data_IF_767391969211
#
_entry.id   IF_767391969211
#
_cell.length_a   1.000
_cell.length_b   1.000
_cell.length_c   1.000
_cell.angle_alpha   90.00
_cell.angle_beta   90.00
_cell.angle_gamma   90.00
#
_symmetry.space_group_name_H-M   'P 1'
#
loop_
_entity.id
_entity.type
_entity.pdbx_description
1 polymer ?
#
# COMPACT_ATOMS: atom_id res chain seq x y z
N UNK A 1 -2.79 -8.44 -13.77
CA UNK A 1 -1.90 -7.95 -12.33
C UNK A 1 -3.25 -7.89 -11.14
N UNK A 2 -2.94 -8.91 -10.26
CA UNK A 2 -3.26 -9.24 -8.92
C UNK A 2 -2.96 -8.71 -8.00
N UNK A 3 -4.00 -7.48 -7.19
CA UNK A 3 -3.74 -6.79 -5.84
C UNK A 3 -4.34 -6.53 -5.12
N UNK A 4 -4.11 -6.37 -4.31
CA UNK A 4 -5.29 -5.67 -2.74
C UNK A 4 -5.40 -3.96 -2.60
N UNK A 5 -6.53 -3.66 -2.72
CA UNK A 5 -6.60 -2.12 -2.71
C UNK A 5 -7.37 -1.66 -2.03
N UNK A 6 -6.66 -0.44 -1.04
CA UNK A 6 -7.84 -0.34 -0.12
C UNK A 6 -7.39 1.83 -0.10
N UNK A 7 -8.75 2.57 -0.40
CA UNK A 7 -8.64 3.48 -0.62
C UNK A 7 -8.91 4.52 0.60
N UNK A 8 -7.89 5.48 0.93
CA UNK A 8 -8.34 5.86 2.22
C UNK A 8 -7.67 7.55 2.69
N UNK A 9 -8.70 8.26 3.56
CA UNK A 9 -8.37 9.68 3.45
C UNK A 9 -7.16 9.55 4.51
N UNK A 10 -6.16 10.44 4.78
CA UNK A 10 -5.33 10.59 5.69
C UNK A 10 -4.78 11.94 5.59
N UNK A 11 -4.52 12.26 6.74
CA UNK A 11 -3.87 14.27 7.08
C UNK A 11 -2.50 13.94 6.74
N UNK A 12 -1.56 14.97 6.80
CA UNK A 12 -0.51 14.92 6.28
C UNK A 12 0.66 14.53 7.64
N UNK A 13 0.97 13.90 7.92
CA UNK A 13 1.82 12.94 8.98
C UNK A 13 0.91 11.76 9.85
N UNK A 14 0.00 11.64 8.90
CA UNK A 14 -0.36 10.43 9.51
C UNK A 14 0.14 9.08 9.03
N UNK A 15 -0.47 8.07 9.58
CA UNK A 15 0.17 6.56 9.03
C UNK A 15 -0.41 5.04 8.71
N UNK A 16 0.29 5.21 7.40
CA UNK A 16 -0.28 4.34 6.97
C UNK A 16 0.18 2.82 7.58
N UNK A 17 -0.75 1.83 8.09
CA UNK A 17 -0.16 0.57 9.78
C UNK A 17 -0.79 -0.37 8.97
N UNK A 18 -0.09 -1.22 7.93
CA UNK A 18 -0.47 -2.58 7.69
C UNK A 18 -0.09 -3.88 8.29
N UNK A 19 -0.96 -4.51 8.37
CA UNK A 19 -0.46 -5.77 8.92
C UNK A 19 -0.34 -7.16 7.94
N UNK A 20 0.52 -7.69 8.39
CA UNK A 20 0.46 -8.92 6.97
C UNK A 20 0.61 -10.17 7.27
N UNK A 21 -0.11 -11.02 7.31
CA UNK A 21 0.64 -13.14 7.19
C UNK A 21 1.81 -13.14 6.34
N UNK A 22 2.02 -12.48 5.48
CA UNK A 22 3.03 -12.64 4.54
C UNK A 22 4.05 -11.30 4.09
N UNK A 23 5.13 -11.97 3.64
CA UNK A 23 5.88 -11.46 2.98
C UNK A 23 5.53 -10.31 1.83
N UNK A 24 5.58 -8.90 1.58
CA UNK A 24 4.40 -8.75 0.55
C UNK A 24 5.06 -7.58 0.50
N UNK A 25 4.83 -6.78 -0.72
CA UNK A 25 4.55 -5.01 -1.37
C UNK A 25 3.96 -4.40 -0.62
N UNK A 26 4.52 -3.29 -0.02
CA UNK A 26 3.36 -2.35 0.37
C UNK A 26 3.66 -1.38 -0.15
N UNK A 27 2.31 -0.74 -1.18
CA UNK A 27 2.76 0.73 -1.81
C UNK A 27 1.46 1.44 -1.70
N UNK A 28 2.36 2.54 -1.14
CA UNK A 28 1.01 3.65 -0.75
C UNK A 28 1.74 4.91 -2.00
N UNK A 29 0.43 5.70 -2.33
CA UNK A 29 0.57 6.27 -3.87
C UNK A 29 -0.83 7.02 -3.88
N UNK A 30 -1.01 8.55 -4.18
CA UNK A 30 -1.88 9.00 -4.67
C UNK A 30 -2.64 8.61 -5.88
N UNK A 31 -4.05 9.21 -5.91
CA UNK A 31 -4.88 8.62 -7.20
C UNK A 31 -4.17 8.77 -8.79
N UNK A 32 -3.02 9.76 -8.66
CA UNK A 32 -2.93 9.29 -9.99
C UNK A 32 -2.01 8.80 -10.34
N UNK A 33 -1.00 8.50 -9.34
CA UNK A 33 -0.05 7.09 -9.34
C UNK A 33 -0.33 5.57 -9.12
N UNK A 34 -1.79 5.76 -8.59
CA UNK A 34 -2.66 4.85 -8.65
C UNK A 34 -3.19 3.96 -9.75
N UNK A 35 -3.69 5.08 -10.73
CA UNK A 35 -3.95 5.12 -12.21
C UNK A 35 -3.27 4.53 -12.89
N UNK A 36 -2.03 5.24 -12.89
CA UNK A 36 -0.42 5.00 -13.45
C UNK A 36 -0.20 3.17 -13.38
N UNK A 37 -0.25 3.03 -11.96
CA UNK A 37 -0.27 1.84 -11.54
C UNK A 37 -0.98 0.52 -12.06
N UNK A 38 -2.11 0.88 -11.99
CA UNK A 38 -3.23 0.03 -12.41
C UNK A 38 -3.02 -0.26 -14.35
N UNK A 39 -2.45 0.42 -14.75
CA UNK A 39 -2.73 0.53 -16.23
C UNK A 39 -1.26 0.17 -16.73
N UNK A 40 -0.41 0.01 -15.96
CA UNK A 40 1.21 -0.84 -16.15
C UNK A 40 2.11 0.67 -16.44
N UNK A 41 1.62 1.69 -16.14
CA UNK A 41 3.00 2.91 -16.29
C UNK A 41 3.78 3.09 -15.12
N UNK A 42 4.64 3.42 -15.29
CA UNK A 42 5.48 3.92 -14.38
C UNK A 42 4.66 4.92 -13.22
N UNK A 43 5.01 4.08 -12.31
CA UNK A 43 4.26 4.74 -10.59
C UNK A 43 5.22 5.50 -9.90
N UNK A 44 5.39 5.74 -8.87
CA UNK A 44 6.02 6.80 -7.89
C UNK A 44 4.67 6.26 -6.55
N UNK A 45 5.54 5.74 -5.79
CA UNK A 45 5.14 4.92 -4.89
C UNK A 45 6.24 5.18 -3.12
N UNK A 46 5.37 5.28 -2.13
CA UNK A 46 5.83 5.33 -0.56
C UNK A 46 6.02 3.65 0.24
N UNK A 47 6.80 3.27 -0.12
CA UNK A 47 6.97 1.77 0.48
C UNK A 47 8.14 0.80 0.16
N UNK A 48 7.36 -0.29 -0.15
CA UNK A 48 8.31 -1.15 -1.05
C UNK A 48 8.08 -2.96 -0.33
N UNK A 49 8.66 -3.63 -0.54
CA UNK A 49 8.51 -5.28 -0.03
C UNK A 49 9.08 -4.72 1.42
N UNK A 50 8.11 -5.16 2.40
CA UNK A 50 7.86 -5.66 3.74
C UNK A 50 8.24 -7.58 4.09
N UNK A 51 9.13 -7.44 4.66
CA UNK A 51 9.31 -8.75 5.85
C UNK A 51 8.63 -8.39 6.64
N UNK A 52 8.60 -7.60 7.73
CA UNK A 52 8.30 -7.28 8.96
C UNK A 52 7.18 -6.73 9.04
N UNK A 53 6.34 -6.61 9.58
CA UNK A 53 5.23 -6.03 10.39
C UNK A 53 4.94 -6.02 11.45
N UNK A 54 4.06 -4.54 12.22
CA UNK A 54 3.65 -3.41 10.91
C UNK A 54 4.62 -2.79 10.19
N UNK A 55 4.14 -2.43 8.65
CA UNK A 55 4.50 -1.60 7.80
C UNK A 55 3.59 -0.29 8.16
N UNK A 56 4.92 0.59 8.44
CA UNK A 56 4.19 2.16 8.81
C UNK A 56 4.71 3.04 7.68
N UNK A 57 4.15 3.89 6.99
CA UNK A 57 4.48 4.51 5.84
C UNK A 57 3.15 5.95 6.49
N UNK A 58 4.55 6.74 6.71
CA UNK A 58 3.82 8.20 6.59
C UNK A 58 3.34 8.92 5.54
N UNK A 59 2.15 9.19 5.60
CA UNK A 59 1.44 9.83 3.97
C UNK A 59 2.13 11.37 4.47
N UNK A 60 2.68 12.51 3.28
CA UNK A 60 3.23 13.53 2.54
C UNK A 60 2.62 14.60 2.56
N UNK A 61 1.39 13.81 2.16
CA UNK A 61 0.07 15.42 2.28
C UNK A 61 -1.18 14.74 2.91
N UNK A 62 -2.41 15.80 3.29
CA UNK A 62 -3.66 15.50 3.05
C UNK A 62 -4.15 15.11 1.82
N UNK A 63 -5.06 14.37 1.79
CA UNK A 63 -5.70 13.75 1.09
C UNK A 63 -6.12 12.28 0.58
N UNK A 64 -6.44 11.64 -0.47
CA UNK A 64 -6.57 10.30 -0.67
C UNK A 64 -5.87 9.44 -0.82
N UNK A 65 -5.28 8.75 -0.67
CA UNK A 65 -4.40 7.64 -0.73
C UNK A 65 -4.67 6.31 -0.63
N UNK A 66 -4.03 5.55 -1.65
CA UNK A 66 -4.17 4.33 -2.34
C UNK A 66 -3.41 3.34 -1.86
N UNK A 67 -3.75 2.50 -0.54
CA UNK A 67 -2.58 1.33 -0.03
C UNK A 67 -2.64 -0.09 -1.03
N UNK A 68 -1.56 -0.39 -1.80
CA UNK A 68 -2.02 -1.77 -2.88
C UNK A 68 -0.92 -2.53 -1.95
N UNK A 69 -1.22 -3.90 -1.86
CA UNK A 69 -0.53 -5.14 -1.01
C UNK A 69 -0.48 -5.72 -2.70
N UNK A 70 0.84 -6.53 -3.12
CA UNK A 70 0.73 -6.94 -4.16
C UNK A 70 2.18 -8.62 -3.43
N UNK A 71 1.59 -9.47 -3.94
CA UNK A 71 2.73 -10.46 -3.49
C UNK A 71 3.63 -10.61 -4.86
N UNK A 72 4.88 -11.11 -4.36
CA UNK A 72 5.77 -11.05 -5.92
C UNK A 72 4.90 -12.04 -6.89
N UNK A 73 6.03 -11.47 -8.23
CA UNK A 73 4.94 -12.57 -9.39
C UNK A 73 5.10 -13.87 -8.92
N UNK A 74 4.62 -14.94 -9.25
CA UNK A 74 4.78 -16.10 -8.70
C UNK A 74 4.20 -16.85 -8.07
N UNK A 75 3.41 -16.09 -7.07
CA UNK A 75 3.51 -16.51 -5.15
C UNK A 75 1.91 -16.40 -5.36
N UNK A 76 0.81 -17.42 -4.69
CA UNK A 76 -0.16 -17.13 -4.60
C UNK A 76 0.11 -17.78 -2.83
N UNK A 77 -1.12 -17.04 -2.11
CA UNK A 77 -2.03 -17.20 -0.45
C UNK A 77 -2.39 -16.15 -0.53
N UNK A 78 -3.77 -17.50 0.71
CA UNK A 78 -4.32 -16.89 1.58
C UNK A 78 -3.92 -15.50 2.08
N UNK A 79 -4.37 -14.32 1.96
CA UNK A 79 -3.31 -13.23 2.60
C UNK A 79 -4.59 -12.67 3.94
N UNK A 80 -4.17 -12.82 5.52
CA UNK A 80 -4.59 -12.03 6.18
C UNK A 80 -4.02 -10.86 6.43
N UNK A 81 -4.74 -9.52 6.09
CA UNK A 81 -4.11 -8.76 6.62
C UNK A 81 -5.27 -7.18 7.10
N UNK A 82 -4.44 -6.45 7.15
CA UNK A 82 -5.36 -5.30 8.09
C UNK A 82 -4.72 -3.56 7.22
N UNK A 83 -5.29 -3.07 7.15
CA UNK A 83 -5.00 -1.54 6.78
C UNK A 83 -5.47 -0.60 7.68
N UNK A 84 -4.63 0.33 8.24
CA UNK A 84 -5.46 1.56 9.62
C UNK A 84 -4.79 2.12 9.25
N UNK A 85 -5.64 3.62 9.48
CA UNK A 85 -5.20 5.04 9.77
C UNK A 85 -4.56 5.49 11.01
N UNK A 86 -3.30 5.61 11.23
CA UNK A 86 -2.82 6.51 12.58
C UNK A 86 -3.12 7.16 13.00
N UNK A 87 -3.00 8.45 13.57
CA UNK A 87 -2.95 9.83 13.74
C UNK A 87 -1.74 10.00 14.28
#
# INVERSE_FOLDING_TARGET
MSFIHAREHANQGDIVSVQCSHQINVLVMDDTQFNNYRNGRRATYYGGFYERFPANIPVPNTGHWNVVLALPAGYRANIRYSINILN
#
